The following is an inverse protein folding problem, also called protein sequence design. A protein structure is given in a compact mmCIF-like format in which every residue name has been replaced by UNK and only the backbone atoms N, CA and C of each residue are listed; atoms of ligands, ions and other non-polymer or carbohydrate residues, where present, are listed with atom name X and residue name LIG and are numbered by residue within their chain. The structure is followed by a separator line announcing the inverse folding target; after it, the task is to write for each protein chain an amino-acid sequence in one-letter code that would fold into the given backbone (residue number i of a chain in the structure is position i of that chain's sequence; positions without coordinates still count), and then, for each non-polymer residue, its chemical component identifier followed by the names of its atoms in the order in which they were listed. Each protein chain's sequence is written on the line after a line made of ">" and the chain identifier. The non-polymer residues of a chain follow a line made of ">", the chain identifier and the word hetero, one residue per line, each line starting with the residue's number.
data_IF_769650989491
#
_entry.id   IF_769650989491
#
_cell.length_a   1.000
_cell.length_b   1.000
_cell.length_c   1.000
_cell.angle_alpha   90.00
_cell.angle_beta   90.00
_cell.angle_gamma   90.00
#
_symmetry.space_group_name_H-M   'P 1'
#
loop_
_entity.id
_entity.type
_entity.pdbx_description
1 polymer ?
#
# COMPACT_ATOMS: atom_id res chain seq x y z
N UNK A 1 -8.67 -30.55 -16.85
CA UNK A 1 -7.92 -29.21 -16.83
C UNK A 1 -6.48 -29.71 -17.61
N UNK A 2 -5.64 -30.96 -16.85
CA UNK A 2 -4.12 -31.15 -17.29
C UNK A 2 -4.37 -31.56 -18.81
N UNK A 3 -5.13 -32.25 -19.57
CA UNK A 3 -4.93 -32.42 -20.49
C UNK A 3 -5.28 -31.01 -21.82
N UNK A 4 -5.86 -30.02 -21.58
CA UNK A 4 -6.45 -28.65 -21.82
C UNK A 4 -5.44 -27.63 -21.82
N UNK A 5 -5.06 -27.61 -20.67
CA UNK A 5 -3.62 -26.77 -20.09
C UNK A 5 -2.42 -27.02 -20.69
N UNK A 6 -1.49 -28.07 -20.87
CA UNK A 6 -0.25 -28.84 -20.94
C UNK A 6 0.33 -28.25 -19.15
N UNK A 7 -0.72 -28.19 -18.65
CA UNK A 7 -0.20 -27.70 -16.85
C UNK A 7 -0.42 -29.34 -16.28
N UNK A 8 0.77 -29.85 -15.58
CA UNK A 8 0.92 -31.27 -15.24
C UNK A 8 0.73 -30.95 -13.63
N UNK A 9 0.82 -30.19 -12.91
CA UNK A 9 0.25 -29.63 -11.56
C UNK A 9 -0.91 -28.46 -11.30
N UNK A 10 -1.80 -28.46 -10.92
CA UNK A 10 -2.60 -27.73 -10.29
C UNK A 10 -3.23 -27.92 -9.04
N UNK A 11 -3.43 -27.12 -8.03
CA UNK A 11 -4.03 -27.16 -7.33
C UNK A 11 -5.35 -26.31 -7.07
N UNK A 12 -6.60 -26.64 -6.65
CA UNK A 12 -7.70 -26.88 -6.70
C UNK A 12 -7.55 -25.51 -5.33
N UNK A 13 -8.00 -23.70 -5.74
CA UNK A 13 -7.80 -22.77 -4.36
C UNK A 13 -9.57 -22.58 -4.07
N UNK A 14 -10.32 -22.87 -4.84
CA UNK A 14 -11.74 -22.81 -4.21
C UNK A 14 -13.01 -22.43 -5.19
N UNK A 15 -14.35 -22.01 -4.73
CA UNK A 15 -14.72 -21.85 -5.71
C UNK A 15 -15.62 -20.23 -5.47
N UNK A 16 -15.92 -19.62 -6.33
CA UNK A 16 -16.69 -18.20 -6.16
C UNK A 16 -17.72 -18.05 -5.22
N UNK A 17 -18.57 -17.29 -4.49
CA UNK A 17 -19.61 -17.56 -3.57
C UNK A 17 -20.34 -17.44 -4.48
N UNK A 18 -20.62 -17.62 -5.54
CA UNK A 18 -21.75 -17.82 -6.25
C UNK A 18 -22.42 -19.21 -7.25
N UNK A 19 -20.90 -19.64 -6.93
CA UNK A 19 -20.56 -20.84 -7.19
C UNK A 19 -20.31 -21.01 -9.07
N UNK A 20 -20.02 -19.70 -9.72
CA UNK A 20 -19.46 -20.17 -11.16
C UNK A 20 -18.33 -20.29 -11.35
N UNK A 21 -17.49 -20.05 -10.78
CA UNK A 21 -16.10 -20.04 -10.99
C UNK A 21 -14.93 -20.86 -9.83
N UNK A 22 -14.29 -21.87 -10.56
CA UNK A 22 -13.02 -22.67 -9.88
C UNK A 22 -12.66 -22.05 -9.98
N UNK A 23 -11.52 -21.84 -8.88
CA UNK A 23 -10.00 -21.26 -8.89
C UNK A 23 -8.72 -22.20 -8.98
N UNK A 24 -7.27 -21.87 -9.90
CA UNK A 24 -6.90 -22.65 -9.57
C UNK A 24 -5.58 -22.36 -9.91
N UNK A 25 -4.00 -22.61 -8.59
CA UNK A 25 -3.11 -22.10 -9.43
C UNK A 25 -2.77 -23.40 -9.94
N UNK A 26 -1.94 -22.25 -10.91
CA UNK A 26 -1.04 -23.23 -11.78
C UNK A 26 0.51 -22.84 -11.56
N UNK A 27 1.67 -24.29 -11.69
CA UNK A 27 3.34 -23.78 -11.36
C UNK A 27 3.58 -23.86 -12.84
N UNK A 28 2.59 -23.88 -13.45
CA UNK A 28 4.03 -23.72 -14.65
C UNK A 28 3.99 -22.66 -15.75
N UNK A 29 4.57 -22.14 -15.83
CA UNK A 29 4.60 -21.04 -16.42
C UNK A 29 4.59 -20.69 -18.13
N UNK A 30 4.82 -21.99 -18.45
CA UNK A 30 3.98 -21.91 -20.17
C UNK A 30 2.66 -22.31 -20.56
N UNK A 31 1.48 -21.95 -19.19
CA UNK A 31 0.34 -21.85 -19.08
C UNK A 31 -0.16 -21.04 -20.45
N UNK A 32 -0.78 -21.26 -21.24
CA UNK A 32 -1.25 -20.78 -22.62
C UNK A 32 -3.21 -20.51 -22.47
N UNK A 33 -3.43 -19.31 -22.43
CA UNK A 33 -4.83 -19.03 -22.14
C UNK A 33 -5.43 -19.94 -23.17
N UNK A 34 -4.50 -19.32 -24.41
CA UNK A 34 -5.22 -19.53 -25.53
C UNK A 34 -5.60 -20.83 -26.23
N UNK A 35 -5.17 -21.79 -25.85
CA UNK A 35 -5.64 -23.32 -25.46
C UNK A 35 -6.86 -23.29 -25.10
N UNK A 36 -7.60 -22.21 -24.33
CA UNK A 36 -9.39 -22.65 -23.73
C UNK A 36 -9.70 -21.59 -24.28
N UNK A 37 -9.19 -20.78 -25.37
CA UNK A 37 -10.11 -19.98 -26.01
C UNK A 37 -11.82 -20.50 -27.27
N UNK A 38 -11.13 -21.59 -26.96
CA UNK A 38 -12.49 -22.09 -28.38
C UNK A 38 -13.02 -23.61 -27.70
N UNK A 39 -13.29 -23.56 -26.08
CA UNK A 39 -13.74 -24.12 -25.41
C UNK A 39 -15.09 -23.55 -25.00
N UNK A 40 -16.28 -24.38 -25.77
CA UNK A 40 -17.79 -23.58 -25.14
C UNK A 40 -18.54 -23.36 -23.62
N UNK A 41 -18.32 -22.26 -23.24
CA UNK A 41 -18.49 -21.99 -21.99
C UNK A 41 -17.60 -21.89 -20.81
N UNK A 42 -16.66 -21.93 -21.24
CA UNK A 42 -15.53 -21.67 -20.50
C UNK A 42 -14.44 -19.96 -20.73
N UNK A 43 -14.88 -19.11 -19.74
CA UNK A 43 -13.64 -17.85 -19.61
C UNK A 43 -12.69 -18.28 -19.16
N UNK A 44 -11.35 -17.83 -19.29
CA UNK A 44 -9.92 -18.01 -18.93
C UNK A 44 -9.30 -16.74 -18.76
N UNK A 45 -9.35 -16.17 -18.13
CA UNK A 45 -8.46 -14.86 -17.72
C UNK A 45 -6.88 -15.24 -16.91
N UNK A 46 -5.85 -15.38 -17.82
CA UNK A 46 -4.67 -15.37 -16.80
C UNK A 46 -4.51 -14.32 -16.46
N UNK A 47 -4.35 -13.86 -15.40
CA UNK A 47 -3.97 -12.97 -14.14
C UNK A 47 -2.46 -13.72 -13.42
N UNK A 48 -1.44 -13.21 -13.92
CA UNK A 48 -0.25 -12.72 -12.78
C UNK A 48 -0.62 -12.56 -11.18
N UNK A 49 -0.66 -13.46 -10.72
CA UNK A 49 -1.11 -12.72 -9.38
C UNK A 49 0.28 -13.07 -7.86
N UNK A 50 0.46 -12.20 -7.16
CA UNK A 50 1.74 -12.36 -6.23
C UNK A 50 0.66 -13.65 -5.52
N UNK A 51 1.47 -14.70 -4.68
CA UNK A 51 1.05 -15.32 -3.70
C UNK A 51 0.44 -14.82 -2.81
N UNK A 52 0.37 -13.57 -2.65
CA UNK A 52 -0.03 -12.48 -1.39
C UNK A 52 -1.52 -11.60 -2.02
N UNK A 53 -1.47 -11.64 -2.73
CA UNK A 53 -2.94 -11.59 -3.95
C UNK A 53 -3.58 -12.72 -3.58
N UNK A 54 -3.29 -14.10 -4.19
CA UNK A 54 -3.72 -15.12 -4.24
C UNK A 54 -4.31 -15.23 -2.79
N UNK A 55 -3.71 -15.44 -1.49
CA UNK A 55 -3.95 -15.39 -0.11
C UNK A 55 -5.58 -14.47 -0.15
N UNK A 56 -5.24 -13.21 -0.08
CA UNK A 56 -6.60 -12.19 0.26
C UNK A 56 -7.85 -12.42 -0.37
N UNK A 57 -7.50 -12.79 -1.48
CA UNK A 57 -9.05 -13.36 -2.37
C UNK A 57 -9.61 -14.25 -1.65
N UNK A 58 -8.95 -15.32 -0.51
CA UNK A 58 -9.79 -16.33 -0.43
C UNK A 58 -10.22 -16.09 1.17
N UNK A 59 -9.79 -14.83 1.74
CA UNK A 59 -10.03 -14.38 3.34
C UNK A 59 -10.79 -13.20 3.60
N UNK A 60 -11.86 -12.96 2.74
CA UNK A 60 -12.56 -12.05 2.99
C UNK A 60 -14.03 -12.64 3.53
N UNK A 61 -14.65 -11.67 4.89
CA UNK A 61 -15.98 -11.92 5.03
C UNK A 61 -16.65 -10.87 3.58
N UNK A 62 -17.36 -11.35 2.88
CA UNK A 62 -18.02 -10.45 1.91
C UNK A 62 -18.75 -9.67 2.63
N UNK A 63 -18.54 -7.94 2.53
CA UNK A 63 -19.73 -7.18 2.43
C UNK A 63 -19.69 -6.69 0.75
N UNK A 64 -20.75 -6.72 0.35
CA UNK A 64 -21.19 -6.49 -0.59
C UNK A 64 -21.40 -4.87 -0.81
N UNK A 65 -20.22 -4.54 -1.28
CA UNK A 65 -20.77 -3.41 -2.52
C UNK A 65 -19.12 -2.71 -3.31
N UNK A 66 -19.80 -2.84 -4.48
CA UNK A 66 -19.30 -2.84 -5.89
C UNK A 66 -17.98 -2.83 -6.22
N UNK A 67 -17.56 -4.02 -7.06
CA UNK A 67 -16.67 -3.92 -8.20
C UNK A 67 -16.68 -3.18 -9.26
N UNK A 68 -15.83 -1.95 -8.89
CA UNK A 68 -15.57 -1.34 -10.18
C UNK A 68 -14.06 -2.21 -10.29
N UNK A 69 -13.89 -2.06 -11.93
CA UNK A 69 -12.65 -2.59 -12.71
C UNK A 69 -11.87 -0.98 -12.83
N UNK A 70 -10.63 -1.27 -12.11
CA UNK A 70 -9.86 -0.34 -12.48
C UNK A 70 -10.00 1.07 -11.67
N UNK A 71 -10.70 1.38 -10.67
CA UNK A 71 -11.17 2.25 -10.08
C UNK A 71 -10.06 2.78 -9.02
N UNK A 72 -9.45 3.95 -9.46
CA UNK A 72 -8.16 4.64 -8.78
C UNK A 72 -8.53 4.89 -7.04
N UNK A 73 -8.01 4.24 -6.32
CA UNK A 73 -7.99 4.16 -4.99
C UNK A 73 -7.27 5.29 -4.50
N UNK A 74 -8.85 6.27 -4.21
CA UNK A 74 -8.98 7.59 -3.93
C UNK A 74 -9.52 7.79 -2.15
N UNK A 75 -9.35 6.61 -1.50
CA UNK A 75 -9.34 6.69 0.19
C UNK A 75 -8.37 5.98 0.33
N UNK A 76 -7.28 6.10 1.71
CA UNK A 76 -6.73 4.65 2.21
C UNK A 76 -7.19 4.13 3.19
N UNK A 77 -8.65 3.87 3.25
CA UNK A 77 -9.47 3.22 4.20
C UNK A 77 -9.30 2.96 4.72
N UNK A 78 -10.15 2.00 6.35
CA UNK A 78 -10.10 2.09 7.83
C UNK A 78 -8.54 0.95 7.72
N UNK A 79 -7.98 1.28 8.71
CA UNK A 79 -6.74 0.18 9.27
C UNK A 79 -6.61 0.49 10.63
N UNK A 80 -5.98 -0.24 11.41
CA UNK A 80 -5.90 -0.73 12.52
C UNK A 80 -4.07 -1.43 12.49
N UNK A 81 -3.42 -0.61 12.60
CA UNK A 81 -1.50 -1.31 12.62
C UNK A 81 -0.71 -0.66 13.92
N UNK A 82 -0.20 -1.13 14.08
CA UNK A 82 1.07 -0.84 15.19
C UNK A 82 2.04 -0.11 14.40
N UNK A 83 2.99 1.07 14.93
CA UNK A 83 4.08 1.53 14.32
C UNK A 83 5.46 0.95 14.80
N UNK A 84 6.10 1.13 14.96
CA UNK A 84 7.41 1.10 15.04
C UNK A 84 7.76 0.93 16.52
N UNK A 85 7.02 2.12 17.09
CA UNK A 85 7.26 2.40 18.40
C UNK A 85 6.22 1.69 19.24
N UNK A 86 5.58 0.98 18.72
CA UNK A 86 4.93 -0.19 19.33
C UNK A 86 3.54 0.39 19.87
N UNK A 87 3.17 1.44 19.46
CA UNK A 87 1.64 2.19 19.03
C UNK A 87 0.55 1.77 18.65
N UNK A 88 -0.70 1.89 18.15
CA UNK A 88 -1.66 1.20 17.40
C UNK A 88 -1.99 3.06 17.15
N UNK A 89 -2.44 2.51 15.82
CA UNK A 89 -2.72 3.89 14.96
C UNK A 89 -3.79 3.27 14.56
N UNK A 90 -4.73 4.03 14.04
CA UNK A 90 -5.90 4.11 13.37
C UNK A 90 -6.16 5.06 12.22
N UNK A 91 -6.89 5.15 11.02
CA UNK A 91 -6.85 6.34 10.27
C UNK A 91 -7.31 7.41 11.20
N UNK A 92 -7.33 7.20 12.17
CA UNK A 92 -8.00 8.45 13.17
C UNK A 92 -6.63 9.44 13.40
N UNK A 93 -5.52 8.87 12.41
CA UNK A 93 -3.96 9.92 12.57
C UNK A 93 -4.52 11.21 11.69
N UNK A 94 -4.98 10.78 10.81
CA UNK A 94 -5.35 11.96 10.10
C UNK A 94 -6.30 13.07 10.41
N UNK A 95 -7.24 12.90 11.21
CA UNK A 95 -8.08 14.21 11.37
C UNK A 95 -7.81 15.18 12.13
N UNK A 96 -6.05 14.73 12.52
CA UNK A 96 -5.12 15.94 13.59
C UNK A 96 -5.00 17.14 12.38
N UNK A 97 -5.30 16.66 11.23
CA UNK A 97 -4.26 17.92 10.25
C UNK A 97 -5.08 17.71 9.32
N UNK A 98 -4.98 19.10 8.34
CA UNK A 98 -5.89 19.30 6.86
C UNK A 98 -5.46 18.66 5.78
N UNK A 99 -4.21 18.52 6.20
CA UNK A 99 -3.41 17.45 5.09
C UNK A 99 -2.17 16.79 5.69
N UNK A 100 -2.28 15.51 5.66
CA UNK A 100 -1.03 14.74 6.22
C UNK A 100 0.02 14.04 4.64
N UNK A 101 0.99 14.35 5.03
CA UNK A 101 1.93 13.76 3.78
C UNK A 101 1.85 12.21 4.64
N UNK A 102 2.27 11.10 3.28
CA UNK A 102 2.20 9.71 3.74
C UNK A 102 3.95 9.35 3.20
N UNK A 103 4.79 9.19 3.22
CA UNK A 103 5.87 8.74 3.23
C UNK A 103 6.15 7.12 2.82
N UNK A 104 6.16 6.45 1.43
CA UNK A 104 6.46 5.21 1.51
C UNK A 104 7.62 4.68 1.70
N UNK A 105 8.74 4.55 2.59
CA UNK A 105 10.03 4.02 2.37
C UNK A 105 10.10 2.49 2.94
N UNK A 106 11.34 2.25 2.22
CA UNK A 106 12.07 0.70 3.01
C UNK A 106 13.27 1.06 4.08
N UNK A 107 13.48 -0.15 5.00
CA UNK A 107 14.87 0.38 5.32
C UNK A 107 16.04 -0.41 4.75
N UNK A 108 16.12 -0.30 3.53
CA UNK A 108 17.21 -0.60 3.10
C UNK A 108 17.44 0.46 1.79
N UNK A 109 16.57 1.36 1.84
CA UNK A 109 16.50 2.45 0.60
C UNK A 109 17.30 3.52 1.41
N UNK A 110 18.26 3.38 0.62
CA UNK A 110 19.37 4.57 1.06
C UNK A 110 19.05 6.07 0.93
N UNK A 111 18.21 6.55 -0.08
CA UNK A 111 17.60 7.76 -0.30
C UNK A 111 16.67 8.19 0.70
N UNK A 112 15.60 7.09 0.76
CA UNK A 112 14.77 7.06 1.51
C UNK A 112 15.29 7.56 2.79
N UNK A 113 16.69 6.70 3.87
CA UNK A 113 16.55 7.14 5.24
C UNK A 113 17.13 8.49 5.07
N UNK A 114 18.45 8.95 3.94
CA UNK A 114 18.60 10.33 4.08
C UNK A 114 17.65 11.30 3.30
N UNK A 115 16.45 11.27 3.68
CA UNK A 115 15.26 12.16 3.63
C UNK A 115 14.70 12.27 4.85
N UNK A 116 14.55 11.65 5.44
CA UNK A 116 13.75 11.40 6.95
C UNK A 116 14.15 12.91 8.02
N UNK A 117 15.25 12.87 7.80
CA UNK A 117 15.58 14.86 8.99
C UNK A 117 15.35 15.80 7.82
N UNK A 118 15.36 15.89 6.71
CA UNK A 118 14.05 16.73 6.26
C UNK A 118 12.72 16.95 6.58
N UNK A 119 12.36 15.69 6.27
CA UNK A 119 10.81 15.38 6.44
C UNK A 119 10.99 15.94 7.96
N UNK A 120 11.34 15.38 8.84
CA UNK A 120 11.12 15.91 10.44
C UNK A 120 11.53 17.24 10.59
N UNK A 121 12.25 17.91 9.98
CA UNK A 121 12.14 19.54 9.82
C UNK A 121 11.02 20.05 9.38
N UNK A 122 10.29 19.82 8.20
CA UNK A 122 9.36 19.74 7.82
C UNK A 122 8.11 19.60 8.26
N UNK A 123 8.04 18.74 8.90
CA UNK A 123 6.92 17.94 10.39
C UNK A 123 7.11 19.43 11.55
N UNK A 124 7.93 19.45 11.41
CA UNK A 124 8.29 20.47 13.15
C UNK A 124 8.04 21.83 12.24
N UNK A 125 7.90 22.41 11.27
CA UNK A 125 7.80 23.75 10.99
C UNK A 125 6.23 23.82 10.32
N UNK A 126 5.53 22.52 9.59
CA UNK A 126 4.09 22.67 9.55
C UNK A 126 3.67 22.11 9.79
N UNK A 127 3.34 21.46 11.21
CA UNK A 127 2.47 20.56 12.41
C UNK A 127 1.41 21.78 12.60
N UNK A 128 1.36 22.88 13.18
CA UNK A 128 0.87 23.54 13.93
C UNK A 128 0.19 24.95 12.92
N UNK A 129 0.65 24.23 11.26
CA UNK A 129 0.20 25.01 10.18
C UNK A 129 -1.22 23.85 9.96
N UNK A 130 -1.54 22.73 10.00
CA UNK A 130 -2.01 21.76 9.75
C UNK A 130 -1.73 20.55 8.83
N UNK A 131 -0.44 20.52 9.00
CA UNK A 131 0.36 19.15 8.14
C UNK A 131 1.22 18.42 9.04
N UNK A 132 0.18 17.28 8.60
CA UNK A 132 1.15 16.03 9.01
C UNK A 132 2.01 15.46 8.61
N UNK A 133 2.93 14.07 8.58
CA UNK A 133 3.96 13.63 8.41
C UNK A 133 3.76 12.08 8.96
N UNK A 134 3.80 11.05 8.41
CA UNK A 134 3.66 9.78 8.68
C UNK A 134 4.22 8.77 7.41
N UNK A 135 5.14 8.13 8.06
CA UNK A 135 6.13 7.46 7.25
C UNK A 135 5.06 5.86 7.30
N UNK A 136 5.35 5.24 5.94
CA UNK A 136 5.16 3.61 6.09
C UNK A 136 6.38 2.80 5.80
N UNK A 137 6.48 2.04 6.52
CA UNK A 137 7.65 0.44 6.39
C UNK A 137 7.44 -0.21 5.71
N UNK A 138 7.15 -0.25 3.96
CA UNK A 138 6.80 -1.33 3.41
C UNK A 138 7.45 -2.73 3.81
N UNK A 139 8.70 -2.43 3.86
CA UNK A 139 9.34 -4.01 3.62
C UNK A 139 9.37 -4.43 5.55
N UNK A 140 8.84 -3.98 6.50
CA UNK A 140 8.23 -4.69 7.90
C UNK A 140 7.54 -5.44 7.87
N UNK A 141 6.86 -6.18 6.44
CA UNK A 141 5.32 -6.76 5.72
C UNK A 141 6.14 -7.94 4.78
N UNK A 142 7.03 -8.61 5.41
CA UNK A 142 7.26 -10.07 4.34
C UNK A 142 6.61 -10.48 3.26
N UNK A 143 7.51 -11.76 2.18
CA UNK A 143 6.09 -12.17 1.82
C UNK A 143 4.61 -13.35 2.60
N UNK A 144 3.94 -13.68 1.71
CA UNK A 144 2.85 -14.12 2.97
C UNK A 144 2.43 -13.59 3.86
N UNK A 145 2.45 -12.15 3.89
CA UNK A 145 1.54 -10.89 5.39
C UNK A 145 2.31 -11.13 6.33
N UNK A 146 3.58 -11.66 6.63
CA UNK A 146 3.83 -12.01 7.78
C UNK A 146 5.18 -10.69 8.00
N UNK A 147 4.46 -10.55 9.98
CA UNK A 147 5.84 -9.12 10.34
C UNK A 147 7.07 -9.34 10.09
N UNK A 148 8.05 -9.00 9.64
CA UNK A 148 9.64 -9.13 9.81
C UNK A 148 9.97 -8.86 10.76
N UNK A 149 10.63 -8.97 12.02
CA UNK A 149 10.72 -8.39 12.87
C UNK A 149 12.28 -8.30 12.98
N UNK A 150 12.94 -8.32 12.00
CA UNK A 150 14.68 -7.70 11.67
C UNK A 150 14.28 -6.21 10.67
N UNK A 151 13.36 -6.33 10.05
CA UNK A 151 12.89 -4.80 9.38
C UNK A 151 12.34 -3.41 10.34
N UNK A 152 11.53 -4.32 11.26
CA UNK A 152 10.84 -3.72 12.59
C UNK A 152 11.82 -3.00 13.42
N UNK A 153 13.33 -4.11 13.77
CA UNK A 153 14.05 -3.34 14.55
C UNK A 153 14.72 -2.58 13.69
N UNK A 154 14.98 -2.86 12.34
CA UNK A 154 15.87 -1.66 11.51
C UNK A 154 14.74 -0.38 11.54
N UNK A 155 13.81 -0.58 11.27
CA UNK A 155 13.28 0.98 11.22
C UNK A 155 12.86 1.23 12.58
N UNK A 156 13.20 1.02 13.72
CA UNK A 156 12.72 1.49 15.25
C UNK A 156 14.55 2.21 14.87
N UNK A 157 15.51 1.65 14.53
CA UNK A 157 16.96 2.37 14.59
C UNK A 157 16.93 3.61 13.74
N UNK A 158 15.99 3.15 12.49
CA UNK A 158 16.42 4.77 11.63
C UNK A 158 15.60 5.99 12.58
N UNK A 159 14.79 5.28 13.33
CA UNK A 159 13.55 6.36 13.97
C UNK A 159 14.37 7.13 14.71
N UNK A 160 14.98 6.18 15.78
CA UNK A 160 15.95 7.00 16.93
C UNK A 160 17.15 7.76 16.07
N UNK A 161 17.71 7.34 15.40
CA UNK A 161 18.79 7.94 14.43
C UNK A 161 18.78 9.28 13.46
N UNK A 162 17.59 9.20 13.12
CA UNK A 162 16.93 10.40 12.77
C UNK A 162 16.02 11.44 13.24
N UNK A 163 15.87 10.72 14.48
CA UNK A 163 15.21 11.46 15.33
C UNK A 163 13.31 12.22 14.76
N UNK A 164 13.15 10.65 14.04
CA UNK A 164 12.23 11.79 13.66
C UNK A 164 10.46 11.25 14.77
N UNK A 165 10.21 12.54 14.66
CA UNK A 165 9.31 11.92 15.90
C UNK A 165 8.02 11.80 15.29
N UNK A 166 7.35 11.92 13.87
CA UNK A 166 6.43 11.32 13.49
C UNK A 166 6.23 10.23 13.39
N UNK A 167 5.19 9.49 13.23
CA UNK A 167 5.17 7.71 13.47
C UNK A 167 5.22 7.01 12.57
N UNK A 168 6.03 6.01 12.36
CA UNK A 168 6.16 5.32 11.12
C UNK A 168 5.61 3.68 11.60
N UNK A 169 4.12 3.56 10.67
CA UNK A 169 3.47 2.76 10.24
C UNK A 169 4.32 0.86 10.06
N UNK A 170 3.74 0.11 10.59
CA UNK A 170 4.09 -0.88 9.81
C UNK A 170 2.28 -1.36 9.28
N UNK A 171 2.47 -1.54 7.98
CA UNK A 171 0.91 -2.22 7.34
C UNK A 171 0.69 -2.66 7.36
N UNK A 172 -0.59 -2.64 7.91
CA UNK A 172 -1.56 -3.82 7.51
C UNK A 172 -2.15 -4.30 6.30
N UNK A 173 -2.83 -5.53 6.76
CA UNK A 173 -3.48 -6.09 4.95
C UNK A 173 -4.25 -4.68 4.37
N UNK A 174 -5.01 -4.22 4.74
CA UNK A 174 -5.67 -3.25 4.41
C UNK A 174 -4.52 -2.02 2.83
N UNK A 175 -3.82 -1.58 3.96
CA UNK A 175 -3.22 -0.72 3.77
C UNK A 175 -2.30 -1.62 2.02
N UNK A 176 -1.69 -2.28 2.70
CA UNK A 176 -0.84 -3.01 1.69
C UNK A 176 -1.98 -3.41 0.11
N UNK A 177 -2.77 -4.05 0.46
CA UNK A 177 -3.58 -4.19 -0.45
C UNK A 177 -4.80 -3.09 -1.30
N UNK A 178 -4.96 -1.78 -0.65
CA UNK A 178 -5.26 -0.62 -1.03
C UNK A 178 -3.92 0.03 -1.47
N UNK A 179 -4.31 1.69 -1.42
CA UNK A 179 -3.20 2.10 -2.02
C UNK A 179 -1.49 1.64 -2.04
N UNK A 180 -0.89 1.05 -1.21
CA UNK A 180 0.13 0.99 -1.46
C UNK A 180 0.41 -0.59 -2.30
N UNK A 181 -0.63 -1.47 -2.44
CA UNK A 181 -0.46 -1.81 -3.84
C UNK A 181 0.04 -1.24 -4.86
N UNK A 182 1.03 -1.81 -5.99
CA UNK A 182 1.56 -2.15 -6.73
C UNK A 182 2.73 -0.19 -6.92
N UNK A 183 3.34 -0.45 -5.80
CA UNK A 183 4.21 0.75 -5.54
C UNK A 183 5.86 -0.12 -5.61
N UNK A 184 6.48 -0.13 -6.60
CA UNK A 184 7.49 -0.57 -7.01
C UNK A 184 8.92 0.21 -6.98
N UNK A 185 8.93 1.74 -6.54
CA UNK A 185 9.69 2.23 -6.09
C UNK A 185 10.09 3.38 -4.92
N UNK A 186 11.39 3.44 -4.74
CA UNK A 186 10.70 4.07 -3.25
C UNK A 186 11.67 5.46 -2.92
N UNK A 187 11.71 6.14 -2.32
CA UNK A 187 10.07 6.28 -1.58
C UNK A 187 9.59 7.00 -2.36
N UNK A 188 8.02 6.79 -2.05
CA UNK A 188 6.64 7.12 -2.80
C UNK A 188 6.35 8.07 -2.06
N UNK A 189 5.95 8.89 -2.05
CA UNK A 189 4.81 10.12 -1.60
C UNK A 189 3.85 10.51 -1.73
N UNK A 190 2.92 10.49 -0.96
CA UNK A 190 1.19 10.92 -1.56
C UNK A 190 0.83 11.15 -0.39
N UNK A 191 -0.78 12.59 -0.72
CA UNK A 191 -1.28 13.22 0.16
C UNK A 191 -2.75 12.70 0.92
N UNK A 192 -3.10 12.82 1.89
CA UNK A 192 -4.23 12.48 2.64
C UNK A 192 -4.84 13.74 3.34
N UNK A 193 -6.08 14.05 3.34
CA UNK A 193 -7.03 15.22 4.03
C UNK A 193 -7.37 14.24 5.21
N UNK A 194 -7.86 14.79 5.73
CA UNK A 194 -8.30 14.59 6.89
C UNK A 194 -9.45 13.52 7.56
N UNK A 195 -10.17 13.15 6.19
CA UNK A 195 -10.80 11.76 6.15
C UNK A 195 -10.41 10.98 5.29
N UNK A 196 -9.06 10.67 5.50
CA UNK A 196 -8.43 9.78 4.43
C UNK A 196 -8.52 9.98 3.39
N UNK A 197 -9.11 10.79 2.66
CA UNK A 197 -9.16 10.86 1.18
C UNK A 197 -7.47 11.35 0.35
N UNK A 198 -7.29 10.46 -0.67
CA UNK A 198 -6.19 11.14 -1.23
C UNK A 198 -5.66 12.27 -2.23
N UNK A 199 -5.41 13.38 -1.80
CA UNK A 199 -5.51 14.11 -2.46
C UNK A 199 -4.56 14.70 -3.06
N UNK A 200 -4.47 15.65 -4.28
CA UNK A 200 -3.07 15.77 -4.70
C UNK A 200 -2.44 15.19 -5.67
N UNK A 201 -1.22 14.79 -5.84
CA UNK A 201 -0.03 14.59 -6.94
C UNK A 201 0.51 13.47 -6.07
N UNK A 202 1.00 12.43 -6.73
CA UNK A 202 2.00 11.30 -6.58
C UNK A 202 3.14 11.30 -6.33
N UNK A 203 4.18 11.79 -5.40
CA UNK A 203 5.69 11.96 -6.08
C UNK A 203 6.59 10.48 -5.71
N UNK A 204 7.11 10.65 -6.48
CA UNK A 204 8.45 9.42 -6.85
C UNK A 204 9.87 9.45 -6.30
N UNK A 205 10.67 9.26 -5.78
CA UNK A 205 11.99 9.88 -5.36
C UNK A 205 12.18 10.71 -4.13
N UNK A 206 13.36 11.00 -3.57
CA UNK A 206 13.51 12.04 -2.59
C UNK A 206 13.53 13.45 -3.17
N UNK A 207 13.62 14.06 -2.12
CA UNK A 207 13.16 15.20 -2.42
C UNK A 207 14.03 16.20 -1.27
N UNK A 208 14.55 17.28 -1.49
CA UNK A 208 15.04 18.52 -0.31
C UNK A 208 14.17 18.93 0.57
N UNK A 209 14.24 19.26 1.57
CA UNK A 209 13.80 19.97 2.09
C UNK A 209 12.96 21.17 2.15
N UNK A 210 13.57 22.13 0.98
CA UNK A 210 13.47 23.36 0.06
C UNK A 210 11.79 22.78 -0.62
N UNK A 211 12.09 21.55 -1.59
CA UNK A 211 11.12 21.56 -2.76
C UNK A 211 10.35 20.74 -1.81
N UNK A 212 10.24 19.67 -0.82
CA UNK A 212 8.84 19.67 0.04
C UNK A 212 8.37 20.89 0.47
N UNK A 213 8.65 21.87 1.17
CA UNK A 213 8.01 23.09 1.66
C UNK A 213 7.35 23.44 0.08
N UNK A 214 7.45 23.67 -0.91
CA UNK A 214 6.77 23.90 -1.78
C UNK A 214 5.94 22.99 -2.27
N UNK A 215 6.08 21.56 -2.05
CA UNK A 215 4.57 20.75 -2.90
C UNK A 215 3.88 21.03 -1.63
N UNK A 216 4.53 20.81 -0.28
CA UNK A 216 3.41 20.70 1.00
C UNK A 216 2.63 21.90 0.66
N UNK A 217 2.96 23.47 0.70
CA UNK A 217 2.62 24.36 0.42
C UNK A 217 1.54 24.41 -0.40
N UNK A 218 1.59 24.02 -1.44
CA UNK A 218 1.30 23.63 -2.94
C UNK A 218 -0.38 23.03 -2.51
N UNK A 219 -0.18 21.96 -2.14
CA UNK A 219 -1.21 20.32 -1.83
C UNK A 219 -2.18 21.04 -0.53
N UNK A 220 -1.50 21.78 0.13
CA UNK A 220 -2.41 22.47 1.83
C UNK A 220 -3.62 23.43 0.78
N UNK A 221 -2.68 24.39 -0.35
CA UNK A 221 -3.67 25.07 -0.33
C UNK A 221 -4.75 24.73 -1.14
N UNK A 222 -4.57 23.55 -2.10
CA UNK A 222 -5.66 22.60 -2.89
C UNK A 222 -6.47 22.15 -1.50
N UNK A 223 -6.61 21.51 -0.89
CA UNK A 223 -7.25 21.27 -0.35
C UNK A 223 -7.99 22.31 1.01
N UNK A 224 -7.36 23.22 0.94
CA UNK A 224 -7.80 24.22 1.87
C UNK A 224 -8.83 25.67 0.73
N UNK A 225 -8.05 25.49 -0.43
CA UNK A 225 -9.56 26.36 -0.85
C UNK A 225 -10.63 25.68 -1.75
N UNK A 226 -10.06 24.44 -1.95
CA UNK A 226 -11.71 23.61 -2.33
C UNK A 226 -13.25 24.12 -1.32
N UNK A 227 -12.76 24.25 -0.32
CA UNK A 227 -13.85 24.20 0.51
C UNK A 227 -15.18 25.35 0.44
#
# INVERSE_FOLDING_TARGET
>A
LDTITGCTEHKELGTSSDGKYKYYLSTNKDADADLLKDVEGIEVTLTEMTPFQMLSAFDQPQDTSDSTDGAEVTNVGKFETTGVDGKTYTQDIFSKYDLTMVNVFTTWCSPCINEIPDLEKLYQEMKDKGVGVVGVTRDTIGSGGKQDEEAVKKAQVIQEKTKASYPFLIPDSGMMNGRLNGISAFPETFFVDKNGNIVGETYSGSHSLDEWKEIVEKELANVTEGK
#
